data_IF_166716365402
#
_entry.id   IF_166716365402
#
_cell.length_a   1.000
_cell.length_b   1.000
_cell.length_c   1.000
_cell.angle_alpha   90.00
_cell.angle_beta   90.00
_cell.angle_gamma   90.00
#
_symmetry.space_group_name_H-M   'P 1'
#
loop_
_entity.id
_entity.type
_entity.pdbx_description
1 polymer ?
#
# COMPACT_ATOMS: atom_id res chain seq x y z
N UNK A 1 -15.93 -5.90 10.61
CA UNK A 1 -14.23 -5.68 10.11
C UNK A 1 -13.21 -5.14 11.41
N UNK A 2 -12.13 -5.10 11.83
CA UNK A 2 -11.35 -5.10 13.03
C UNK A 2 -9.95 -4.08 12.43
N UNK A 3 -9.79 -4.25 13.34
CA UNK A 3 -8.60 -2.98 13.21
C UNK A 3 -7.48 -3.66 12.41
N UNK A 4 -6.40 -3.01 11.79
CA UNK A 4 -5.31 -3.47 11.10
C UNK A 4 -4.56 -2.39 10.93
N UNK A 5 -3.92 -2.21 12.13
CA UNK A 5 -2.67 -0.95 12.28
C UNK A 5 -1.48 -1.73 11.67
N UNK A 6 -1.16 -2.67 11.81
CA UNK A 6 0.21 -3.66 11.68
C UNK A 6 0.32 -4.25 10.63
N UNK A 7 -0.80 -4.86 9.82
CA UNK A 7 -1.19 -4.80 8.50
C UNK A 7 -0.77 -3.32 7.47
N UNK A 8 -1.70 -2.55 7.94
CA UNK A 8 -1.01 -0.75 7.02
C UNK A 8 0.31 -0.68 7.37
N UNK A 9 0.73 -0.59 8.64
CA UNK A 9 2.03 -0.90 8.59
C UNK A 9 3.45 -1.46 8.01
N UNK A 10 3.13 -2.62 7.53
CA UNK A 10 3.37 -2.99 6.82
C UNK A 10 3.87 -3.00 5.43
N UNK A 11 1.96 -2.79 4.74
CA UNK A 11 2.07 -2.68 3.78
C UNK A 11 2.79 -0.79 3.48
N UNK A 12 2.33 -0.02 3.97
CA UNK A 12 3.14 1.19 4.06
C UNK A 12 4.20 1.12 3.87
N UNK A 13 4.98 0.39 4.58
CA UNK A 13 6.69 0.16 4.61
C UNK A 13 7.10 -0.23 3.07
N UNK A 14 6.22 -1.21 2.73
CA UNK A 14 6.60 -1.66 1.66
C UNK A 14 5.80 -1.51 0.07
N UNK A 15 5.03 -0.64 0.13
CA UNK A 15 4.09 -0.51 -1.22
C UNK A 15 3.85 1.39 -1.05
N UNK A 16 4.13 2.08 -0.18
CA UNK A 16 3.76 3.72 -0.20
C UNK A 16 5.14 4.20 -0.59
N UNK A 17 6.02 4.40 -0.54
CA UNK A 17 7.58 5.15 -1.02
C UNK A 17 8.24 3.89 -1.88
N UNK A 18 8.24 2.93 -1.48
CA UNK A 18 9.24 1.73 -2.00
C UNK A 18 8.68 0.92 -3.55
N UNK A 19 9.86 0.70 -4.13
CA UNK A 19 9.82 -0.37 -5.08
C UNK A 19 10.70 -1.01 -4.62
N UNK A 20 9.77 -2.46 -4.06
CA UNK A 20 10.45 -3.66 -4.03
C UNK A 20 10.93 -4.35 -4.87
N UNK A 21 10.51 -4.41 -5.48
CA UNK A 21 11.20 -4.80 -6.94
C UNK A 21 12.80 -3.99 -7.82
N UNK A 22 12.97 -3.21 -7.48
CA UNK A 22 13.60 -2.48 -7.53
C UNK A 22 15.27 -3.03 -7.34
N UNK A 23 16.18 -3.09 -7.95
CA UNK A 23 17.50 -3.55 -7.89
C UNK A 23 18.32 -2.69 -6.79
N UNK A 24 17.70 -1.44 -6.75
CA UNK A 24 18.44 -0.70 -5.37
C UNK A 24 18.34 -1.11 -4.39
N UNK A 25 16.96 -1.60 -3.83
CA UNK A 25 16.91 -2.18 -2.39
C UNK A 25 17.95 -3.60 -2.23
N UNK A 26 18.05 -4.16 -3.16
CA UNK A 26 19.64 -5.19 -2.81
C UNK A 26 20.87 -4.69 -2.60
N UNK A 27 20.89 -3.25 -2.72
CA UNK A 27 22.39 -2.57 -1.89
C UNK A 27 22.11 -2.40 -0.73
N UNK A 28 23.12 -2.64 0.46
CA UNK A 28 23.00 -2.89 1.69
C UNK A 28 22.03 -1.76 2.33
N UNK A 29 22.98 -0.49 2.13
CA UNK A 29 22.66 1.00 2.54
C UNK A 29 21.31 1.25 2.31
N UNK A 30 20.67 0.69 1.08
CA UNK A 30 18.88 0.64 0.99
C UNK A 30 18.17 -0.04 2.13
N UNK A 31 18.75 -0.99 2.64
CA UNK A 31 18.43 -2.17 3.38
C UNK A 31 17.68 -1.23 4.88
N UNK A 32 19.21 -0.66 5.46
CA UNK A 32 18.93 -0.19 6.88
C UNK A 32 18.22 0.71 6.71
N UNK A 33 18.13 1.83 5.22
CA UNK A 33 16.57 2.87 5.44
C UNK A 33 15.38 2.56 5.25
N UNK A 34 15.54 1.21 4.70
CA UNK A 34 14.11 0.57 4.14
C UNK A 34 13.83 -0.07 6.03
N UNK A 35 14.64 -0.71 6.58
CA UNK A 35 14.37 -0.96 8.30
C UNK A 35 14.18 0.24 8.57
N UNK A 36 14.51 1.36 9.22
CA UNK A 36 14.14 2.63 9.93
C UNK A 36 12.64 2.92 9.13
N UNK A 37 12.40 3.20 7.84
CA UNK A 37 11.26 3.25 7.57
C UNK A 37 10.37 2.21 7.94
N UNK A 38 10.36 0.75 8.00
CA UNK A 38 9.59 0.67 8.77
C UNK A 38 9.48 0.60 9.99
N UNK A 39 10.67 0.77 10.86
CA UNK A 39 10.44 1.43 12.26
C UNK A 39 9.44 2.26 12.53
N UNK A 40 9.34 3.20 11.46
CA UNK A 40 8.73 4.74 11.81
C UNK A 40 7.32 4.53 11.30
N UNK A 41 7.32 3.37 10.49
CA UNK A 41 6.03 3.60 9.57
C UNK A 41 4.84 2.71 10.66
N UNK A 42 5.39 1.57 11.86
CA UNK A 42 4.94 0.64 12.20
C UNK A 42 4.76 1.60 13.74
N UNK A 43 5.37 2.70 14.42
CA UNK A 43 5.22 3.34 15.86
C UNK A 43 4.04 4.39 14.89
N UNK A 44 4.06 4.71 13.58
CA UNK A 44 3.27 6.20 13.02
C UNK A 44 1.74 5.05 13.39
N UNK A 45 1.66 3.82 13.06
CA UNK A 45 0.53 2.85 13.02
C UNK A 45 -0.12 2.68 14.10
N UNK A 46 0.66 2.59 15.54
CA UNK A 46 0.25 2.16 16.86
C UNK A 46 1.31 1.92 18.05
N UNK A 47 1.76 3.87 17.69
CA UNK A 47 2.45 4.41 18.91
C UNK A 47 1.33 4.83 20.19
N UNK A 48 0.19 5.09 19.81
CA UNK A 48 -0.67 4.34 20.71
C UNK A 48 -0.81 3.66 21.84
N UNK A 49 -0.66 2.39 21.71
CA UNK A 49 -0.60 1.15 22.51
C UNK A 49 0.85 1.04 22.97
N UNK A 50 1.78 1.69 22.43
CA UNK A 50 3.24 1.66 23.56
C UNK A 50 2.79 2.03 25.14
N UNK A 51 1.66 2.04 25.29
CA UNK A 51 1.64 2.80 27.62
C UNK A 51 1.71 0.79 27.43
N UNK A 52 1.48 0.00 27.16
CA UNK A 52 1.05 -1.18 27.26
C UNK A 52 2.49 -2.31 26.91
N UNK A 53 2.91 -2.84 27.88
CA UNK A 53 3.55 -4.54 27.82
C UNK A 53 2.89 -4.88 26.77
N UNK A 54 1.74 -5.27 26.61
CA UNK A 54 1.50 -6.36 25.53
C UNK A 54 1.62 -5.09 24.27
N UNK A 55 1.13 -3.86 23.85
CA UNK A 55 1.29 -3.20 22.94
C UNK A 55 2.87 -3.22 22.61
N UNK A 56 3.90 -2.74 23.34
CA UNK A 56 5.43 -3.23 23.04
C UNK A 56 5.85 -4.64 22.74
N UNK A 57 5.40 -5.83 22.85
CA UNK A 57 5.64 -6.75 22.66
C UNK A 57 5.24 -6.74 21.02
N UNK A 58 3.47 -7.06 21.22
CA UNK A 58 2.95 -6.51 19.47
C UNK A 58 4.18 -5.77 18.68
N UNK A 59 4.50 -4.66 18.55
CA UNK A 59 4.74 -4.06 17.95
C UNK A 59 5.89 -4.05 17.50
N UNK A 60 6.78 -4.87 18.29
CA UNK A 60 8.20 -5.04 18.65
C UNK A 60 8.12 -6.50 17.42
N UNK A 61 7.43 -7.15 17.98
CA UNK A 61 6.90 -8.84 16.93
C UNK A 61 6.95 -8.43 15.70
N UNK A 62 5.84 -7.32 15.01
CA UNK A 62 5.32 -7.26 13.98
C UNK A 62 6.42 -6.08 13.27
N UNK A 63 7.57 -5.44 14.08
CA UNK A 63 8.66 -5.05 13.35
C UNK A 63 9.59 -6.23 12.95
N UNK A 64 9.68 -7.11 14.11
CA UNK A 64 10.33 -8.40 13.64
C UNK A 64 10.10 -9.05 13.01
N UNK A 65 8.89 -9.59 12.43
CA UNK A 65 8.35 -10.30 11.39
C UNK A 65 8.36 -9.68 9.67
N UNK A 66 8.57 -8.10 9.59
CA UNK A 66 8.71 -7.39 8.73
C UNK A 66 10.18 -7.84 8.40
N UNK A 67 10.97 -7.52 8.90
CA UNK A 67 12.56 -7.27 9.04
C UNK A 67 12.70 -8.57 8.44
N UNK A 68 12.49 -9.43 9.56
CA UNK A 68 12.97 -11.17 9.11
C UNK A 68 12.30 -11.31 7.56
N UNK A 69 11.64 -11.05 7.14
CA UNK A 69 10.94 -10.87 5.84
C UNK A 69 11.95 -10.23 5.26
N UNK A 70 12.04 -8.89 5.51
CA UNK A 70 13.17 -8.49 4.03
C UNK A 70 14.60 -9.01 4.08
N UNK A 71 15.19 -9.69 4.92
CA UNK A 71 16.13 -10.23 4.71
C UNK A 71 16.00 -11.83 4.16
N UNK A 72 14.92 -12.21 4.55
CA UNK A 72 14.74 -13.88 3.38
C UNK A 72 13.96 -13.32 2.32
N UNK A 73 13.54 -11.98 1.82
CA UNK A 73 12.84 -11.91 0.38
C UNK A 73 14.55 -11.33 -0.97
N UNK A 74 15.35 -10.92 0.12
CA UNK A 74 16.94 -11.07 -0.52
C UNK A 74 17.22 -12.13 -0.82
N UNK A 75 16.87 -13.37 -0.05
CA UNK A 75 17.91 -14.87 -0.27
C UNK A 75 16.84 -16.01 -1.15
N UNK A 76 15.70 -15.13 -1.69
CA UNK A 76 15.14 -16.02 -2.41
C UNK A 76 14.45 -14.96 -3.41
N UNK A 77 14.25 -15.73 -4.97
CA UNK A 77 13.21 -14.91 -5.79
C UNK A 77 11.74 -14.85 -4.89
N UNK A 78 11.60 -13.36 -4.56
CA UNK A 78 10.18 -13.49 -4.33
C UNK A 78 9.56 -13.16 -5.59
N UNK A 79 8.23 -13.50 -5.02
CA UNK A 79 7.00 -13.78 -6.04
C UNK A 79 5.95 -13.72 -5.70
N UNK A 80 4.68 -12.77 -6.15
CA UNK A 80 3.19 -12.31 -5.76
C UNK A 80 2.76 -13.21 -4.15
N UNK A 81 2.88 -14.39 -5.08
CA UNK A 81 2.20 -15.53 -4.01
C UNK A 81 3.28 -15.58 -2.63
N UNK A 82 4.43 -14.98 -2.63
CA UNK A 82 4.87 -15.24 -1.08
C UNK A 82 4.98 -13.55 -0.69
N UNK A 83 5.04 -12.94 -1.07
CA UNK A 83 4.73 -11.03 -0.53
C UNK A 83 3.48 -11.30 -0.43
N UNK A 84 1.95 -11.95 -0.99
CA UNK A 84 0.81 -12.22 -0.64
C UNK A 84 0.42 -13.24 1.13
N UNK A 85 1.58 -14.09 1.22
CA UNK A 85 1.61 -15.12 2.46
C UNK A 85 2.42 -14.10 3.42
N UNK A 86 2.78 -12.88 3.68
CA UNK A 86 3.25 -12.35 4.47
C UNK A 86 2.15 -11.33 5.06
N UNK A 87 1.50 -10.55 3.53
CA UNK A 87 0.18 -10.28 3.97
C UNK A 87 -0.52 -10.82 4.65
N UNK A 88 -1.17 -11.78 4.59
CA UNK A 88 -2.25 -12.68 5.27
C UNK A 88 -1.34 -13.48 6.82
N UNK A 89 0.24 -13.15 6.74
CA UNK A 89 0.41 -13.28 8.29
C UNK A 89 0.08 -11.86 9.03
N UNK A 90 -0.23 -11.09 8.01
CA UNK A 90 -0.21 -9.52 8.88
C UNK A 90 -1.73 -9.43 9.58
N UNK A 91 -2.46 -10.08 8.30
CA UNK A 91 -4.03 -10.14 8.44
C UNK A 91 -4.54 -11.23 9.78
N UNK A 92 -4.02 -12.32 9.89
CA UNK A 92 -3.93 -13.12 10.80
C UNK A 92 -3.52 -12.46 11.90
N UNK A 93 -2.57 -12.03 12.84
CA UNK A 93 -1.98 -10.82 13.38
C UNK A 93 -3.33 -10.22 13.92
N UNK A 94 -3.47 -9.15 12.69
CA UNK A 94 -4.13 -8.46 13.25
C UNK A 94 -5.73 -8.58 13.65
N UNK A 95 -6.25 -9.83 13.41
CA UNK A 95 -7.65 -10.52 13.55
C UNK A 95 -7.20 -10.72 14.89
N UNK A 96 -6.35 -11.22 15.67
CA UNK A 96 -6.35 -11.81 16.90
C UNK A 96 -6.18 -10.67 18.01
N UNK A 97 -5.13 -9.69 17.36
CA UNK A 97 -4.81 -8.44 17.94
C UNK A 97 -5.36 -7.32 18.16
N UNK A 98 -7.34 -7.49 17.24
CA UNK A 98 -7.76 -6.62 17.75
C UNK A 98 -8.38 -5.87 18.50
N UNK A 99 -8.47 -6.51 19.95
CA UNK A 99 -8.67 -5.67 21.02
C UNK A 99 -7.85 -4.82 21.50
N UNK A 100 -6.59 -5.44 21.45
CA UNK A 100 -4.90 -4.33 21.36
C UNK A 100 -5.55 -3.16 21.12
N UNK A 101 -6.13 -2.76 19.89
CA UNK A 101 -6.47 -1.78 18.94
C UNK A 101 -7.79 -1.27 18.96
N UNK A 102 -8.64 -1.52 20.14
CA UNK A 102 -9.77 -1.39 19.89
C UNK A 102 -10.29 0.02 20.21
N UNK A 103 -9.42 1.02 20.93
CA UNK A 103 -9.46 2.20 21.41
C UNK A 103 -8.41 3.11 20.55
N UNK A 104 -7.63 2.60 18.76
CA UNK A 104 -6.51 3.16 18.64
C UNK A 104 -6.82 4.30 17.85
N UNK A 105 -5.98 5.31 18.32
CA UNK A 105 -6.12 6.82 17.70
C UNK A 105 -6.32 6.95 16.38
N UNK A 106 -6.02 5.73 15.38
CA UNK A 106 -6.98 5.75 13.92
C UNK A 106 -8.45 4.83 13.79
N UNK A 107 -9.38 5.67 13.51
CA UNK A 107 -10.42 5.13 13.61
C UNK A 107 -10.26 3.89 12.12
N UNK A 108 -11.60 3.28 12.69
CA UNK A 108 -11.73 1.90 11.42
C UNK A 108 -11.50 2.69 9.96
N UNK A 109 -12.80 3.70 10.23
CA UNK A 109 -13.11 3.95 8.65
C UNK A 109 -11.61 4.30 8.20
N UNK A 110 -11.13 5.40 8.68
CA UNK A 110 -9.67 5.68 8.33
C UNK A 110 -8.97 4.64 7.65
N UNK A 111 -8.29 3.71 8.84
CA UNK A 111 -7.35 2.61 8.53
C UNK A 111 -7.79 2.10 7.06
N UNK A 112 -8.96 1.57 7.16
CA UNK A 112 -9.65 0.72 5.67
C UNK A 112 -9.60 1.93 4.43
N UNK A 113 -9.65 3.18 5.02
CA UNK A 113 -9.60 4.43 3.85
C UNK A 113 -8.21 4.18 2.90
N UNK A 114 -6.76 4.25 4.11
CA UNK A 114 -5.51 3.89 4.16
C UNK A 114 -5.36 2.95 3.34
N UNK A 115 -5.90 1.69 3.78
CA UNK A 115 -5.63 0.73 3.24
C UNK A 115 -5.68 0.44 1.26
N UNK A 116 -7.23 0.89 1.39
CA UNK A 116 -7.72 0.92 0.06
C UNK A 116 -6.75 2.13 -1.25
N UNK A 117 -6.03 3.05 -0.35
CA UNK A 117 -5.08 4.27 -0.99
C UNK A 117 -3.93 3.33 -1.56
N UNK A 118 -3.44 2.58 -0.13
CA UNK A 118 -1.95 1.71 -0.86
C UNK A 118 -2.38 0.54 -1.75
N UNK A 119 -3.88 -0.59 -1.84
CA UNK A 119 -3.84 -1.03 -2.41
C UNK A 119 -4.25 -0.83 -4.02
N UNK A 120 -5.18 0.27 -4.26
CA UNK A 120 -5.09 0.79 -5.66
C UNK A 120 -3.82 2.01 -6.19
N UNK A 121 -2.87 2.29 -4.86
CA UNK A 121 -1.52 2.82 -5.80
C UNK A 121 -0.21 1.95 -5.88
N UNK A 122 -0.24 1.46 -4.43
CA UNK A 122 1.35 0.98 -4.84
C UNK A 122 0.93 -0.76 -5.33
N UNK A 123 -0.46 -1.48 -4.66
CA UNK A 123 -0.22 -2.87 -4.74
C UNK A 123 -0.48 -2.87 -6.44
N UNK A 124 -1.38 -2.30 -6.89
CA UNK A 124 -1.41 -2.33 -8.77
C UNK A 124 -0.27 -2.01 -9.33
N UNK A 125 0.57 -1.12 -8.93
CA UNK A 125 1.88 -1.22 -9.50
C UNK A 125 2.56 -1.90 -9.46
N UNK A 126 2.77 -3.04 -8.32
CA UNK A 126 3.67 -4.18 -8.29
C UNK A 126 3.34 -5.01 -9.10
N UNK A 127 1.19 -5.32 -8.98
CA UNK A 127 1.53 -6.42 -10.26
C UNK A 127 1.40 -5.97 -11.84
N UNK A 128 1.26 -5.02 -11.72
CA UNK A 128 1.46 -4.01 -13.28
C UNK A 128 3.03 -4.76 -13.58
N UNK A 129 4.13 -5.16 -13.08
CA UNK A 129 5.21 -4.68 -12.81
C UNK A 129 5.67 -6.75 -13.14
N UNK A 130 4.70 -7.21 -12.30
CA UNK A 130 4.67 -8.57 -12.32
C UNK A 130 4.13 -9.52 -13.45
N UNK A 131 3.01 -8.65 -14.40
CA UNK A 131 2.32 -9.06 -15.21
C UNK A 131 2.85 -8.69 -16.33
N UNK A 132 4.44 -8.10 -16.63
CA UNK A 132 5.19 -7.11 -17.82
C UNK A 132 4.24 -6.11 -18.50
N UNK A 133 3.13 -5.44 -17.87
CA UNK A 133 2.98 -4.41 -17.92
C UNK A 133 3.80 -2.82 -18.42
N UNK A 134 4.48 -3.14 -16.80
CA UNK A 134 5.86 -2.27 -16.89
C UNK A 134 7.04 -2.67 -16.78
N UNK A 135 7.85 -2.25 -16.89
CA UNK A 135 9.47 -2.73 -17.14
C UNK A 135 9.58 -2.27 -15.49
N UNK A 136 10.34 -3.07 -15.01
CA UNK A 136 10.80 -3.37 -13.26
C UNK A 136 11.02 -2.14 -12.58
N UNK A 137 12.08 -1.30 -13.61
CA UNK A 137 13.04 -0.49 -12.70
C UNK A 137 11.78 0.94 -13.60
N UNK A 138 11.02 0.94 -13.99
CA UNK A 138 10.03 2.40 -14.25
C UNK A 138 9.71 2.66 -13.21
N UNK A 139 9.64 4.07 -12.88
CA UNK A 139 8.75 4.48 -12.23
C UNK A 139 7.51 4.94 -12.44
N UNK A 140 6.14 4.51 -11.33
CA UNK A 140 5.56 5.08 -12.08
C UNK A 140 4.14 5.76 -11.34
N UNK A 141 4.83 6.97 -11.12
CA UNK A 141 4.70 8.11 -10.58
C UNK A 141 3.25 8.74 -11.04
N UNK A 142 3.26 8.95 -12.14
CA UNK A 142 1.99 9.38 -12.62
C UNK A 142 0.51 8.00 -12.75
N UNK A 143 1.06 7.25 -13.01
CA UNK A 143 -0.08 6.23 -12.50
C UNK A 143 -0.84 6.27 -11.66
N UNK A 144 0.26 5.95 -10.50
CA UNK A 144 0.42 5.97 -9.02
C UNK A 144 -0.58 7.69 -8.80
N UNK A 145 -0.13 8.67 -8.88
CA UNK A 145 -0.76 9.76 -8.56
C UNK A 145 -2.17 9.76 -9.07
N UNK A 146 -2.76 9.86 -10.25
CA UNK A 146 -4.04 9.62 -11.33
C UNK A 146 -4.51 8.53 -9.87
N UNK A 147 -4.38 7.46 -9.78
CA UNK A 147 -5.42 6.36 -9.09
C UNK A 147 -5.52 7.16 -7.91
N UNK A 148 -4.31 7.69 -7.29
CA UNK A 148 -4.44 7.92 -5.38
C UNK A 148 -5.62 8.87 -5.63
N UNK A 149 -5.35 10.22 -6.74
CA UNK A 149 -6.55 11.38 -6.81
C UNK A 149 -7.88 10.31 -6.95
N UNK A 150 -8.12 9.74 -8.17
CA UNK A 150 -9.55 9.04 -8.31
C UNK A 150 -9.96 8.52 -6.83
N UNK A 151 -9.12 7.69 -6.62
CA UNK A 151 -9.70 7.15 -4.96
C UNK A 151 -10.13 8.15 -3.68
N UNK A 152 -9.52 9.18 -4.31
CA UNK A 152 -9.50 10.35 -3.08
C UNK A 152 -10.94 10.81 -3.43
N UNK A 153 -11.14 11.20 -4.69
CA UNK A 153 -12.92 12.06 -4.98
C UNK A 153 -13.46 11.10 -5.30
N UNK A 154 -13.64 9.64 -5.75
CA UNK A 154 -14.47 8.86 -5.93
C UNK A 154 -14.97 8.27 -4.09
N UNK A 155 -14.17 8.06 -3.24
CA UNK A 155 -14.48 7.67 -1.77
C UNK A 155 -15.61 9.18 -1.52
N UNK A 156 -15.23 10.14 -1.60
CA UNK A 156 -15.73 10.79 -1.19
C UNK A 156 -16.62 11.59 -2.00
N UNK A 157 -17.37 11.04 -3.06
CA UNK A 157 -18.69 11.08 -4.19
C UNK A 157 -18.28 12.02 -4.88
N UNK A 158 -17.31 12.76 -5.08
CA UNK A 158 -16.36 13.71 -5.89
C UNK A 158 -16.66 13.48 -7.13
N UNK A 159 -17.64 12.81 -8.48
CA UNK A 159 -17.68 12.60 -9.47
C UNK A 159 -17.01 13.33 -10.58
N UNK A 160 -17.27 14.66 -10.15
CA UNK A 160 -17.16 16.02 -11.67
C UNK A 160 -15.32 16.12 -11.65
N UNK A 161 -14.78 15.62 -10.15
CA UNK A 161 -13.33 16.24 -9.83
C UNK A 161 -12.54 14.57 -10.39
N UNK A 162 -13.13 13.52 -10.38
CA UNK A 162 -12.95 12.23 -10.71
C UNK A 162 -12.57 12.47 -12.49
N UNK A 163 -14.05 12.67 -12.98
CA UNK A 163 -13.77 12.70 -14.39
C UNK A 163 -12.70 13.35 -14.87
N UNK A 164 -12.44 15.05 -14.23
CA UNK A 164 -11.92 16.28 -14.49
C UNK A 164 -10.29 15.61 -14.61
N UNK A 165 -10.02 14.51 -13.09
CA UNK A 165 -8.34 13.53 -13.08
C UNK A 165 -8.39 13.30 -14.21
N UNK A 166 -9.65 11.86 -15.03
CA UNK A 166 -9.32 11.11 -16.12
C UNK A 166 -8.51 11.96 -17.55
N UNK A 167 -9.64 12.98 -17.68
CA UNK A 167 -9.09 13.51 -18.67
C UNK A 167 -7.78 14.23 -18.31
N UNK A 168 -7.38 14.75 -17.52
CA UNK A 168 -5.89 15.31 -17.64
C UNK A 168 -5.27 14.55 -17.03
N UNK A 169 -5.31 13.67 -16.65
CA UNK A 169 -4.08 12.32 -16.50
C UNK A 169 -4.06 11.35 -18.16
N UNK A 170 -5.03 10.97 -18.82
CA UNK A 170 -5.27 10.82 -20.41
C UNK A 170 -4.03 11.95 -20.88
N UNK A 171 -4.43 13.24 -20.85
CA UNK A 171 -4.11 14.35 -21.66
C UNK A 171 -2.49 14.36 -21.66
N UNK A 172 -2.42 14.05 -20.24
CA UNK A 172 -0.73 14.37 -19.79
C UNK A 172 0.28 12.86 -20.34
N UNK A 173 -0.33 11.87 -19.78
CA UNK A 173 0.21 10.59 -20.76
C UNK A 173 -0.01 10.50 -22.83
N UNK A 174 -0.67 11.08 -22.86
CA UNK A 174 -0.96 11.28 -24.14
C UNK A 174 0.36 11.95 -25.25
N UNK A 175 0.50 13.77 -24.69
CA UNK A 175 1.00 14.62 -25.17
C UNK A 175 2.99 14.25 -24.12
N UNK A 176 3.20 13.59 -23.28
CA UNK A 176 4.57 13.63 -22.65
C UNK A 176 4.75 12.20 -22.31
N UNK A 177 4.21 11.46 -21.97
CA UNK A 177 4.62 9.92 -21.79
C UNK A 177 4.90 8.90 -23.29
N UNK A 178 3.75 9.24 -24.45
CA UNK A 178 4.10 8.63 -25.48
C UNK A 178 4.26 7.06 -25.81
N UNK A 179 4.74 6.51 -24.77
CA UNK A 179 5.29 5.01 -24.64
C UNK A 179 4.53 3.90 -23.48
N UNK A 180 3.02 4.36 -23.26
CA UNK A 180 2.46 3.75 -22.09
C UNK A 180 1.19 3.23 -22.67
N UNK A 181 1.47 2.26 -23.69
CA UNK A 181 -0.12 2.40 -25.19
C UNK A 181 -1.04 1.48 -23.85
N UNK A 182 -0.70 0.74 -23.42
CA UNK A 182 -1.70 -0.09 -21.81
C UNK A 182 -2.46 0.25 -21.45
N UNK A 183 -1.05 1.45 -20.54
CA UNK A 183 -1.44 1.67 -19.22
C UNK A 183 -1.89 3.18 -19.50
N UNK A 184 -2.13 4.03 -20.37
CA UNK A 184 -2.86 4.92 -20.42
C UNK A 184 -4.17 4.21 -20.03
N UNK A 185 -5.24 3.57 -20.26
CA UNK A 185 -6.18 3.35 -20.11
C UNK A 185 -6.83 2.11 -18.77
N UNK A 186 -5.55 1.35 -18.40
CA UNK A 186 -5.65 0.48 -17.35
C UNK A 186 -5.50 1.42 -16.22
N UNK A 187 -5.17 2.22 -15.76
CA UNK A 187 -5.00 2.93 -14.61
C UNK A 187 -5.97 3.66 -14.29
N UNK A 188 -6.30 4.74 -15.44
CA UNK A 188 -7.53 5.74 -15.15
C UNK A 188 -8.76 4.43 -14.31
N UNK A 189 -8.51 2.87 -15.52
CA UNK A 189 -9.92 2.21 -15.35
C UNK A 189 -10.10 1.64 -13.93
N UNK A 190 -8.73 1.30 -13.56
CA UNK A 190 -8.28 0.30 -12.26
C UNK A 190 -8.86 1.74 -11.11
N UNK A 191 -8.36 2.50 -11.49
CA UNK A 191 -8.68 4.35 -10.86
C UNK A 191 -9.99 4.31 -10.83
N UNK A 192 -10.76 4.17 -11.34
CA UNK A 192 -12.33 4.17 -11.04
C UNK A 192 -13.22 3.58 -10.45
N UNK A 193 -13.23 2.10 -11.18
CA UNK A 193 -13.60 0.96 -10.74
C UNK A 193 -13.68 0.63 -9.29
N UNK A 194 -11.90 0.35 -9.24
CA UNK A 194 -11.64 0.18 -7.51
C UNK A 194 -12.28 1.02 -6.63
N UNK A 195 -12.29 2.33 -6.35
CA UNK A 195 -12.15 2.81 -5.63
C UNK A 195 -14.28 3.07 -5.36
N UNK A 196 -14.35 2.60 -6.07
CA UNK A 196 -16.32 2.71 -6.20
C UNK A 196 -17.01 1.53 -5.52
N UNK A 197 -16.11 0.42 -5.49
CA UNK A 197 -16.37 -1.10 -4.78
C UNK A 197 -15.93 -0.67 -3.43
N UNK A 198 -14.76 0.05 -3.06
CA UNK A 198 -14.32 0.10 -2.02
C UNK A 198 -15.06 1.27 -1.09
N UNK A 199 -15.84 2.08 -2.09
CA UNK A 199 -16.89 3.02 -0.81
C UNK A 199 -17.75 1.84 -0.70
N UNK A 200 -18.30 0.73 -1.37
CA UNK A 200 -19.43 0.23 -1.11
C UNK A 200 -18.64 -0.62 0.39
N UNK A 201 -17.64 -1.01 0.41
CA UNK A 201 -16.60 -1.48 1.75
C UNK A 201 -17.25 -0.59 2.74
N UNK A 202 -16.28 0.39 2.80
CA UNK A 202 -16.41 2.16 3.53
C UNK A 202 -18.00 2.45 4.05
N UNK A 203 -18.99 2.17 3.41
CA UNK A 203 -20.40 2.72 3.54
C UNK A 203 -20.78 1.24 4.74
N UNK A 204 -20.10 0.32 4.55
CA UNK A 204 -21.06 -0.54 5.66
C UNK A 204 -19.94 -1.24 6.98
N UNK A 205 -18.72 -0.23 7.31
CA UNK A 205 -18.15 0.10 8.40
C UNK A 205 -18.91 1.41 9.78
#
# INVERSE_FOLDING_TARGET
>A
MFAINLLLAHLVSDFAFTNVFSEKLNKKDNTLYHIIWAVIAFLAFSFDVLGSFSGILLISLGIAIHVLWDFYRKKINSTPLKEFSVILVFIVISFFTKNIFADSFLSLTFQYYILGLILVTGLVTYFFRYLKIFPLEKKDTTGMTERMVLFIFLVNQMHLYAIITVIIGITYKYLFEKFRKKEIFLSPIIGYIFPLLWLLLLKNI
#
